data_IF_031327189694
#
_entry.id   IF_031327189694
#
_cell.length_a   1.000
_cell.length_b   1.000
_cell.length_c   1.000
_cell.angle_alpha   90.00
_cell.angle_beta   90.00
_cell.angle_gamma   90.00
#
_symmetry.space_group_name_H-M   'P 1'
#
loop_
_entity.id
_entity.type
_entity.pdbx_description
1 polymer ?
#
# COMPACT_ATOMS: atom_id res chain seq x y z
N UNK A 1 24.57 25.41 24.56
CA UNK A 1 24.85 24.18 24.10
C UNK A 1 23.78 23.05 23.34
N UNK A 2 23.02 23.08 22.83
CA UNK A 2 21.85 22.11 22.05
C UNK A 2 22.91 21.06 21.77
N UNK A 3 22.69 19.85 22.41
CA UNK A 3 23.46 18.50 22.13
C UNK A 3 22.27 17.90 20.90
N UNK A 4 24.05 18.21 20.03
CA UNK A 4 23.53 17.37 18.36
C UNK A 4 23.09 16.34 18.83
N UNK A 5 21.99 15.39 18.91
CA UNK A 5 21.78 14.12 19.04
C UNK A 5 22.43 13.32 17.99
N UNK A 6 23.57 12.76 18.07
CA UNK A 6 24.29 12.08 17.14
C UNK A 6 23.54 10.60 16.57
N UNK A 7 22.60 10.96 15.32
CA UNK A 7 21.96 10.14 14.47
C UNK A 7 22.74 8.70 14.51
N UNK A 8 22.32 7.46 15.36
CA UNK A 8 22.82 6.37 15.07
C UNK A 8 22.64 6.07 13.56
N UNK A 9 23.41 5.61 13.25
CA UNK A 9 23.52 4.96 11.79
C UNK A 9 22.71 3.92 12.02
N UNK A 10 21.97 3.50 11.01
CA UNK A 10 20.50 2.51 10.79
C UNK A 10 21.63 1.35 10.70
N UNK A 11 21.54 0.08 11.42
CA UNK A 11 21.63 -0.95 11.14
C UNK A 11 21.74 -1.95 9.50
N UNK A 12 22.25 -2.97 9.29
CA UNK A 12 22.08 -3.59 7.77
C UNK A 12 20.52 -3.77 8.10
N UNK A 13 19.76 -4.53 9.20
CA UNK A 13 18.59 -5.02 9.55
C UNK A 13 17.63 -3.79 9.44
N UNK A 14 17.69 -2.75 9.70
CA UNK A 14 16.58 -1.85 9.24
C UNK A 14 16.94 -1.60 8.02
N UNK A 15 18.03 -0.69 7.54
CA UNK A 15 18.20 -0.69 6.22
C UNK A 15 17.54 -1.64 4.85
N UNK A 16 17.18 -3.14 5.74
CA UNK A 16 16.65 -4.27 4.87
C UNK A 16 15.03 -3.89 5.29
N UNK A 17 14.91 -3.94 6.13
CA UNK A 17 13.14 -3.82 6.62
C UNK A 17 12.86 -2.31 5.73
N UNK A 18 13.33 -1.14 5.62
CA UNK A 18 12.80 -0.12 5.13
C UNK A 18 12.79 -0.42 3.84
N UNK A 19 14.10 -0.94 2.92
CA UNK A 19 14.04 -1.24 1.45
C UNK A 19 13.18 -1.58 1.00
N UNK A 20 12.46 -3.08 1.71
CA UNK A 20 11.53 -3.76 1.35
C UNK A 20 10.21 -3.05 1.46
N UNK A 21 10.16 -2.36 2.84
CA UNK A 21 8.96 -1.66 3.09
C UNK A 21 8.86 -0.79 1.92
N UNK A 22 9.86 -0.16 1.49
CA UNK A 22 9.59 0.98 0.55
C UNK A 22 9.07 0.50 -0.87
N UNK A 23 9.57 -0.62 -1.12
CA UNK A 23 9.41 -1.43 -2.52
C UNK A 23 7.82 -1.80 -2.38
N UNK A 24 7.41 -3.01 -1.09
CA UNK A 24 6.72 -3.31 -1.23
C UNK A 24 5.41 -1.70 -1.32
N UNK A 25 5.11 -0.77 -0.61
CA UNK A 25 4.54 0.22 -0.74
C UNK A 25 4.23 0.78 -1.78
N UNK A 26 5.48 0.94 -2.69
CA UNK A 26 5.72 1.57 -4.09
C UNK A 26 4.62 0.71 -5.07
N UNK A 27 4.74 -0.45 -4.77
CA UNK A 27 4.52 -1.84 -6.03
C UNK A 27 3.04 -1.11 -5.67
N UNK A 28 2.56 -1.46 -4.46
CA UNK A 28 0.94 -1.54 -4.16
C UNK A 28 0.20 -0.28 -4.68
N UNK A 29 0.83 0.90 -4.44
CA UNK A 29 0.17 2.17 -4.43
C UNK A 29 0.09 2.19 -6.27
N UNK A 30 1.41 2.00 -6.32
CA UNK A 30 1.69 2.02 -8.14
C UNK A 30 -0.24 0.76 -8.41
N UNK A 31 -0.05 0.22 -8.29
CA UNK A 31 -0.89 -1.26 -8.64
C UNK A 31 -2.38 -0.06 -8.37
N UNK A 32 -2.89 0.05 -7.27
CA UNK A 32 -3.87 1.04 -6.83
C UNK A 32 -4.50 1.50 -7.24
N UNK A 33 -3.51 2.53 -7.69
CA UNK A 33 -3.62 3.76 -8.89
C UNK A 33 -3.73 3.52 -9.98
N UNK A 34 -2.99 2.45 -10.52
CA UNK A 34 -3.63 2.28 -12.02
C UNK A 34 -4.95 1.46 -11.93
N UNK A 35 -5.12 0.62 -11.09
CA UNK A 35 -6.28 0.11 -11.22
C UNK A 35 -7.50 0.97 -11.28
N UNK A 36 -7.18 2.16 -10.18
CA UNK A 36 -8.77 3.68 -10.16
C UNK A 36 -8.52 3.83 -11.49
N UNK A 37 -7.45 4.26 -12.25
CA UNK A 37 -6.91 5.22 -13.68
C UNK A 37 -7.62 4.04 -14.53
N UNK A 38 -7.81 2.67 -15.15
CA UNK A 38 -8.55 2.01 -15.89
C UNK A 38 -9.90 1.97 -15.66
N UNK A 39 -10.27 1.15 -14.41
CA UNK A 39 -11.48 0.89 -14.28
C UNK A 39 -12.22 2.38 -14.05
N UNK A 40 -11.84 2.88 -12.95
CA UNK A 40 -12.45 4.42 -12.90
C UNK A 40 -12.38 5.32 -13.65
N UNK A 41 -11.13 5.77 -14.42
CA UNK A 41 -11.25 6.90 -15.69
C UNK A 41 -11.56 6.52 -17.18
N UNK A 42 -10.62 5.22 -17.67
CA UNK A 42 -10.95 4.92 -18.52
C UNK A 42 -11.81 4.07 -18.89
N UNK A 43 -12.42 3.70 -17.96
CA UNK A 43 -14.06 2.49 -17.85
C UNK A 43 -14.04 1.22 -18.67
N UNK A 44 -12.15 1.34 -18.60
CA UNK A 44 -12.13 0.33 -19.08
C UNK A 44 -12.48 -1.14 -18.17
N UNK A 45 -13.39 -1.89 -19.03
CA UNK A 45 -14.05 -2.79 -17.86
C UNK A 45 -14.50 -4.55 -18.42
N UNK A 46 -13.85 -4.60 -19.62
CA UNK A 46 -14.33 -6.08 -20.30
C UNK A 46 -13.90 -7.23 -20.05
N UNK A 47 -12.63 -6.73 -19.43
CA UNK A 47 -11.54 -7.78 -18.82
C UNK A 47 -12.13 -8.46 -17.17
N UNK A 48 -12.91 -7.75 -16.38
CA UNK A 48 -12.82 -7.91 -14.92
C UNK A 48 -14.42 -8.45 -14.22
N UNK A 49 -14.85 -9.74 -14.12
CA UNK A 49 -15.92 -10.33 -13.63
C UNK A 49 -16.82 -9.34 -12.76
N UNK A 50 -17.15 -8.50 -13.06
CA UNK A 50 -18.34 -7.60 -12.35
C UNK A 50 -19.12 -7.77 -12.54
N UNK A 51 -20.26 -7.96 -11.61
CA UNK A 51 -22.01 -8.60 -11.63
C UNK A 51 -22.26 -9.85 -11.91
N UNK A 52 -20.48 -10.94 -11.81
CA UNK A 52 -20.57 -12.31 -12.01
C UNK A 52 -21.33 -12.96 -11.01
N UNK A 53 -21.78 -14.05 -11.65
CA UNK A 53 -22.12 -14.90 -10.89
C UNK A 53 -21.03 -15.91 -10.42
N UNK A 54 -20.47 -16.01 -9.06
CA UNK A 54 -19.76 -16.46 -8.58
C UNK A 54 -18.80 -15.99 -7.64
N UNK A 55 -17.81 -16.90 -6.35
CA UNK A 55 -17.16 -16.52 -5.24
C UNK A 55 -16.07 -15.37 -5.99
N UNK A 56 -16.46 -13.85 -6.34
CA UNK A 56 -15.70 -13.41 -6.94
C UNK A 56 -15.65 -11.95 -5.32
N UNK A 57 -14.88 -11.21 -4.42
CA UNK A 57 -14.75 -10.36 -3.72
C UNK A 57 -15.30 -9.65 -3.76
N UNK A 58 -16.37 -9.11 -2.69
CA UNK A 58 -17.35 -8.20 -2.71
C UNK A 58 -17.07 -6.81 -3.55
N UNK A 59 -16.02 -6.30 -3.61
CA UNK A 59 -15.95 -4.85 -4.09
C UNK A 59 -15.44 -5.42 -6.00
N UNK A 60 -16.21 -6.20 -6.32
CA UNK A 60 -16.51 -6.54 -7.81
C UNK A 60 -17.58 -6.51 -8.15
N UNK A 61 -18.58 -6.16 -7.11
CA UNK A 61 -19.67 -6.05 -7.56
C UNK A 61 -20.44 -4.54 -8.21
N UNK A 62 -19.28 -3.92 -8.37
CA UNK A 62 -19.97 -2.83 -9.40
C UNK A 62 -18.37 -2.09 -9.62
N UNK A 63 -18.06 -1.92 -11.18
CA UNK A 63 -16.94 -0.96 -11.53
C UNK A 63 -16.09 -0.23 -10.47
N UNK A 64 -17.56 0.86 -9.66
CA UNK A 64 -17.10 1.74 -9.49
C UNK A 64 -16.85 1.53 -7.68
N UNK A 65 -17.22 0.44 -7.10
CA UNK A 65 -17.03 0.52 -6.15
C UNK A 65 -15.32 -0.19 -6.01
N UNK A 66 -15.31 -1.17 -6.95
CA UNK A 66 -13.59 -1.57 -7.34
C UNK A 66 -12.75 -0.83 -7.36
N UNK A 67 -12.76 0.58 -8.63
CA UNK A 67 -12.33 1.80 -8.53
C UNK A 67 -11.80 2.47 -7.47
N UNK A 68 -12.92 2.65 -6.59
CA UNK A 68 -13.25 3.31 -5.33
C UNK A 68 -12.14 2.67 -4.17
N UNK A 69 -11.93 1.06 -4.16
CA UNK A 69 -11.14 0.38 -3.23
C UNK A 69 -9.60 0.32 -3.61
N UNK A 70 -9.79 0.36 -4.74
CA UNK A 70 -8.08 0.18 -5.38
C UNK A 70 -8.11 1.75 -5.39
N UNK A 71 -8.66 2.66 -5.26
CA UNK A 71 -7.74 4.05 -4.78
C UNK A 71 -7.32 4.03 -3.53
N UNK A 72 -8.67 3.73 -2.59
CA UNK A 72 -8.03 3.83 -0.79
C UNK A 72 -6.78 3.05 -0.53
N UNK A 73 -6.54 1.84 -1.38
CA UNK A 73 -5.64 0.71 -1.18
C UNK A 73 -4.04 1.60 -1.59
N UNK A 74 -4.32 2.40 -2.55
CA UNK A 74 -3.45 2.98 -3.08
C UNK A 74 -3.26 4.01 -2.57
N UNK A 75 -4.27 4.81 -2.12
CA UNK A 75 -3.32 6.40 -1.78
C UNK A 75 -2.79 5.64 -0.02
N UNK A 76 -3.63 4.78 0.59
CA UNK A 76 -3.06 3.93 1.97
C UNK A 76 -1.35 3.83 2.20
N UNK A 77 -0.87 2.76 1.15
CA UNK A 77 0.01 2.59 0.70
C UNK A 77 1.21 3.79 -0.03
N UNK A 78 0.24 4.67 -0.37
CA UNK A 78 1.24 5.77 -0.85
C UNK A 78 1.54 6.31 0.11
N UNK A 79 0.60 7.03 1.27
CA UNK A 79 0.93 7.33 2.63
C UNK A 79 2.15 6.72 2.95
N UNK A 80 2.15 5.66 3.35
CA UNK A 80 3.12 4.62 3.67
C UNK A 80 4.61 4.99 3.08
N UNK A 81 4.24 5.03 1.76
CA UNK A 81 5.48 5.51 0.66
C UNK A 81 6.28 6.30 0.95
N UNK A 82 5.24 7.35 0.82
CA UNK A 82 6.15 9.40 1.52
C UNK A 82 6.41 9.07 2.98
N UNK A 83 6.04 8.58 4.38
CA UNK A 83 6.69 8.63 5.42
C UNK A 83 8.15 7.74 5.08
N UNK A 84 8.14 6.44 4.37
CA UNK A 84 9.09 5.29 4.35
C UNK A 84 10.23 6.03 3.62
N UNK A 85 10.32 6.90 2.52
CA UNK A 85 11.11 7.63 1.77
C UNK A 85 11.60 8.60 2.88
N UNK A 86 10.97 9.66 3.73
CA UNK A 86 11.03 10.53 3.90
C UNK A 86 12.03 9.81 5.70
N UNK A 87 11.09 9.13 5.96
CA UNK A 87 11.84 8.52 7.37
C UNK A 87 13.52 7.66 6.90
N UNK A 88 13.45 7.22 5.70
CA UNK A 88 14.79 6.97 5.29
C UNK A 88 16.01 7.81 5.91
N UNK A 89 15.87 8.98 5.25
CA UNK A 89 16.43 10.43 5.86
C UNK A 89 16.04 10.57 6.53
N UNK A 90 15.43 10.63 7.30
CA UNK A 90 14.97 11.20 8.76
C UNK A 90 15.74 10.29 10.34
N UNK A 91 15.30 9.07 9.50
CA UNK A 91 15.66 8.16 11.17
C UNK A 91 14.43 8.35 12.29
N UNK A 92 13.29 8.86 12.02
CA UNK A 92 12.61 9.56 12.95
C UNK A 92 11.54 8.24 13.68
N UNK A 93 11.04 6.81 13.06
CA UNK A 93 10.33 6.78 13.37
C UNK A 93 11.03 5.04 12.92
N UNK A 94 10.40 4.06 13.96
CA UNK A 94 11.49 2.66 13.93
C UNK A 94 10.94 1.95 12.03
N UNK A 95 11.67 1.20 12.06
CA UNK A 95 11.33 1.02 10.26
C UNK A 95 10.42 -0.15 10.31
N UNK A 96 10.49 -1.03 11.31
CA UNK A 96 10.18 -2.49 11.88
C UNK A 96 8.02 -1.69 12.20
N UNK A 97 8.17 -0.97 12.71
CA UNK A 97 7.14 -0.35 12.65
C UNK A 97 6.39 0.18 11.12
N UNK A 98 6.86 1.10 10.51
CA UNK A 98 6.35 0.62 9.09
C UNK A 98 6.04 -0.34 8.35
N UNK A 99 7.24 -1.48 8.15
CA UNK A 99 6.85 -2.33 7.53
C UNK A 99 6.07 -3.03 7.90
N UNK A 100 5.76 -3.47 9.76
CA UNK A 100 4.49 -4.19 10.27
C UNK A 100 3.52 -3.44 10.00
N UNK A 101 3.05 -2.01 9.44
CA UNK A 101 1.40 -1.65 9.38
C UNK A 101 1.72 -1.91 7.59
N UNK A 102 2.73 -2.09 6.69
CA UNK A 102 2.47 -2.17 5.49
C UNK A 102 2.21 -3.61 5.44
N UNK A 103 2.62 -4.62 6.42
CA UNK A 103 2.04 -6.02 6.02
C UNK A 103 0.44 -6.16 6.61
N UNK A 104 0.32 -5.64 8.06
CA UNK A 104 -1.30 -5.56 8.34
C UNK A 104 -1.70 -5.16 7.05
N UNK A 105 -1.53 -3.78 6.20
CA UNK A 105 -2.58 -3.41 5.36
C UNK A 105 -2.56 -4.58 4.33
N UNK A 106 -1.90 -5.41 3.65
CA UNK A 106 -1.56 -6.52 2.73
C UNK A 106 -2.20 -7.33 3.39
N UNK A 107 -1.89 -8.22 4.45
CA UNK A 107 -3.37 -9.01 5.38
C UNK A 107 -4.53 -8.22 5.09
N UNK A 108 -4.97 -7.35 5.53
CA UNK A 108 -6.60 -6.68 5.79
C UNK A 108 -6.99 -6.82 3.96
N UNK A 109 -6.07 -6.35 3.13
CA UNK A 109 -6.13 -6.63 1.68
C UNK A 109 -6.84 -7.47 1.50
N UNK A 110 -5.96 -8.74 1.15
CA UNK A 110 -5.95 -10.21 1.41
C UNK A 110 -7.50 -10.56 2.35
N UNK A 111 -7.64 -10.00 3.25
CA UNK A 111 -8.45 -10.90 4.11
C UNK A 111 -10.04 -10.19 3.72
N UNK A 112 -9.82 -8.95 2.67
CA UNK A 112 -11.24 -8.02 2.45
C UNK A 112 -11.58 -9.57 0.93
N UNK A 113 -10.38 -9.85 0.66
CA UNK A 113 -10.27 -10.49 -1.01
C UNK A 113 -11.12 -11.74 -0.49
N UNK A 114 -11.00 -12.13 0.93
CA UNK A 114 -10.81 -13.74 0.90
C UNK A 114 -12.69 -13.78 1.78
N UNK A 115 -12.91 -12.90 2.83
CA UNK A 115 -13.90 -12.77 3.82
C UNK A 115 -14.91 -12.36 2.56
N UNK A 116 -15.87 -13.37 2.54
CA UNK A 116 -17.37 -13.28 1.28
C UNK A 116 -16.95 -13.56 -0.14
#
# INVERSE_FOLDING_TARGET
MKAQKLKSEKSITEKIFAGIGILLNGFFTFFGISEFYIVGIKKDTELYPFGGEGPVPYYYETAELYATVSLIYGLAFGILLGIGIWNWKKNKINELLIFGITCLFIFIQIYHGWVE
#
